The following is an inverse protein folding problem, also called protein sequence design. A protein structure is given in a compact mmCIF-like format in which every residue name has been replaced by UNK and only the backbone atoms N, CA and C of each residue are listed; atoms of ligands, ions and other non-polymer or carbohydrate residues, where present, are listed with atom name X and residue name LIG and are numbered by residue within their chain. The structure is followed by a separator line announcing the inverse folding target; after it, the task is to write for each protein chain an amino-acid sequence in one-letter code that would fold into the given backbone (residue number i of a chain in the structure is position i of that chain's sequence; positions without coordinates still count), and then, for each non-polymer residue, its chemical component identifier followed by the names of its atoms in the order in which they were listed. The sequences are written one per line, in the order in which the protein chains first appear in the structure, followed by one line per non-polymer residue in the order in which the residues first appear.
data_IF_993413454025
#
_entry.id   IF_993413454025
#
_cell.length_a   1.000
_cell.length_b   1.000
_cell.length_c   1.000
_cell.angle_alpha   90.00
_cell.angle_beta   90.00
_cell.angle_gamma   90.00
#
_symmetry.space_group_name_H-M   'P 1'
#
loop_
_entity.id
_entity.type
_entity.pdbx_description
1 polymer ?
#
# COMPACT_ATOMS: atom_id res chain seq x y z
N UNK A 1 -13.87 5.14 -21.80
CA UNK A 1 -12.37 4.11 -22.49
C UNK A 1 -12.71 2.88 -23.50
N UNK A 2 -14.45 2.43 -23.21
CA UNK A 2 -14.76 1.79 -24.63
C UNK A 2 -15.00 2.47 -26.10
N UNK A 3 -15.86 3.98 -25.66
CA UNK A 3 -16.82 4.35 -26.99
C UNK A 3 -15.50 5.40 -27.04
N UNK A 4 -14.36 6.15 -26.17
CA UNK A 4 -13.79 7.16 -26.66
C UNK A 4 -11.97 6.11 -26.92
N UNK A 5 -11.59 5.35 -26.28
CA UNK A 5 -10.58 4.77 -26.35
C UNK A 5 -9.40 5.81 -26.18
N UNK A 6 -9.88 5.94 -24.23
CA UNK A 6 -8.94 6.94 -23.73
C UNK A 6 -8.71 6.36 -22.25
N UNK A 7 -7.65 6.49 -21.84
CA UNK A 7 -7.13 6.05 -20.50
C UNK A 7 -8.12 6.95 -19.38
N UNK A 8 -8.48 6.35 -18.46
CA UNK A 8 -9.21 7.27 -17.60
C UNK A 8 -8.62 6.59 -15.39
N UNK A 9 -8.74 8.01 -15.07
CA UNK A 9 -8.48 8.34 -14.01
C UNK A 9 -9.69 7.86 -12.85
N UNK A 10 -9.42 7.52 -11.75
CA UNK A 10 -10.22 7.96 -10.54
C UNK A 10 -9.81 7.69 -9.03
N UNK A 11 -9.79 9.24 -8.79
CA UNK A 11 -9.07 9.80 -7.62
C UNK A 11 -10.37 9.26 -6.53
N UNK A 12 -9.95 8.35 -5.52
CA UNK A 12 -10.24 8.07 -4.35
C UNK A 12 -9.61 9.25 -2.53
N UNK A 13 -10.38 10.24 -2.30
CA UNK A 13 -10.20 10.92 -1.49
C UNK A 13 -11.13 10.82 -0.24
N UNK A 14 -10.18 11.12 0.88
CA UNK A 14 -10.79 11.59 2.14
C UNK A 14 -9.74 11.11 3.31
N UNK A 15 -9.91 11.32 4.48
CA UNK A 15 -9.59 10.48 5.69
C UNK A 15 -9.74 9.37 5.98
N UNK A 16 -8.36 9.15 6.98
CA UNK A 16 -8.64 7.63 6.88
C UNK A 16 -9.27 7.19 8.11
N UNK A 17 -10.45 5.76 7.10
CA UNK A 17 -11.59 5.18 7.87
C UNK A 17 -12.45 5.76 7.31
N UNK A 18 -12.66 6.70 6.14
CA UNK A 18 -13.05 7.58 5.27
C UNK A 18 -14.15 6.54 4.36
N UNK A 19 -13.36 5.10 4.43
CA UNK A 19 -14.31 4.00 3.64
C UNK A 19 -13.48 4.06 2.24
N UNK A 20 -12.48 4.44 2.13
CA UNK A 20 -11.17 4.39 0.79
C UNK A 20 -10.91 3.44 0.48
N UNK A 21 -10.65 2.66 0.54
CA UNK A 21 -10.38 0.84 0.24
C UNK A 21 -11.74 -0.03 0.02
N UNK A 22 -12.59 0.45 0.96
CA UNK A 22 -13.92 0.09 0.20
C UNK A 22 -14.52 0.30 -1.03
N UNK A 23 -14.78 1.83 -1.29
CA UNK A 23 -14.97 2.54 -2.25
C UNK A 23 -13.94 2.24 -3.73
N UNK A 24 -13.09 1.58 -3.04
CA UNK A 24 -11.75 1.15 -4.13
C UNK A 24 -12.72 -0.48 -5.07
N UNK A 25 -13.04 -1.55 -3.79
CA UNK A 25 -12.88 -2.75 -3.83
C UNK A 25 -14.36 -2.65 -4.93
N UNK A 26 -15.68 -1.82 -4.14
CA UNK A 26 -16.84 -1.55 -5.31
C UNK A 26 -16.43 -1.47 -6.50
N UNK A 27 -15.40 -0.10 -6.80
CA UNK A 27 -14.88 0.20 -8.10
C UNK A 27 -14.63 -1.01 -8.78
N UNK A 28 -13.37 -1.73 -8.31
CA UNK A 28 -13.22 -3.04 -9.16
C UNK A 28 -14.06 -3.91 -9.59
N UNK A 29 -15.25 -4.23 -8.44
CA UNK A 29 -16.13 -5.44 -8.80
C UNK A 29 -16.65 -4.81 -9.62
N UNK A 30 -17.23 -3.33 -9.94
CA UNK A 30 -18.14 -2.85 -11.11
C UNK A 30 -17.23 -2.66 -12.35
N UNK A 31 -15.99 -2.69 -12.04
CA UNK A 31 -15.47 -2.67 -13.62
C UNK A 31 -15.30 -4.41 -14.28
N UNK A 32 -15.32 -5.16 -13.12
CA UNK A 32 -14.90 -6.50 -13.33
C UNK A 32 -16.51 -7.00 -13.98
N UNK A 33 -17.66 -6.62 -13.64
CA UNK A 33 -19.01 -7.51 -13.98
C UNK A 33 -19.16 -6.44 -15.18
N UNK A 34 -18.72 -5.21 -15.36
CA UNK A 34 -19.26 -4.41 -16.85
C UNK A 34 -18.40 -4.90 -17.95
N UNK A 35 -17.14 -4.95 -17.77
CA UNK A 35 -15.99 -5.63 -18.96
C UNK A 35 -16.32 -7.52 -19.07
N UNK A 36 -17.51 -7.92 -18.04
CA UNK A 36 -17.18 -9.52 -18.62
C UNK A 36 -15.87 -9.93 -17.99
N UNK A 37 -16.27 -11.28 -17.20
CA UNK A 37 -15.01 -12.15 -16.67
C UNK A 37 -14.47 -13.26 -18.17
N UNK A 38 -13.17 -13.39 -18.29
CA UNK A 38 -12.33 -14.03 -19.19
C UNK A 38 -13.02 -15.39 -18.33
N UNK A 39 -13.41 -16.39 -19.17
CA UNK A 39 -14.00 -17.58 -18.95
C UNK A 39 -11.96 -18.67 -18.33
N UNK A 40 -12.19 -18.98 -17.31
CA UNK A 40 -10.93 -20.41 -17.35
C UNK A 40 -10.50 -20.00 -16.14
N UNK A 41 -10.75 -18.69 -15.24
CA UNK A 41 -9.30 -18.05 -14.33
C UNK A 41 -9.95 -18.31 -13.00
N UNK A 42 -9.32 -19.11 -12.24
CA UNK A 42 -9.66 -19.45 -10.91
C UNK A 42 -9.43 -18.47 -9.82
N UNK A 43 -8.88 -17.57 -10.19
CA UNK A 43 -8.14 -16.57 -9.41
C UNK A 43 -8.15 -15.00 -10.28
N UNK A 44 -8.96 -14.34 -10.21
CA UNK A 44 -9.43 -12.65 -10.98
C UNK A 44 -8.22 -11.77 -10.38
N UNK A 45 -7.99 -11.22 -11.54
CA UNK A 45 -7.01 -10.03 -11.06
C UNK A 45 -7.55 -9.11 -10.04
N UNK A 46 -8.82 -8.88 -9.76
CA UNK A 46 -9.80 -7.84 -9.08
C UNK A 46 -9.14 -9.09 -7.73
N UNK A 47 -9.10 -9.94 -7.66
CA UNK A 47 -9.23 -10.71 -6.18
C UNK A 47 -8.02 -10.38 -6.03
N UNK A 48 -7.09 -10.63 -6.61
CA UNK A 48 -4.98 -10.57 -6.41
C UNK A 48 -4.68 -9.19 -5.89
N UNK A 49 -5.65 -7.93 -6.16
CA UNK A 49 -5.49 -7.02 -5.89
C UNK A 49 -5.64 -6.56 -4.64
N UNK A 50 -6.88 -7.17 -4.33
CA UNK A 50 -8.08 -7.11 -2.86
C UNK A 50 -6.59 -8.19 -1.79
N UNK A 51 -6.06 -8.83 -2.17
CA UNK A 51 -5.41 -9.83 -1.43
C UNK A 51 -4.12 -9.14 -0.93
N UNK A 52 -3.34 -8.36 -2.13
CA UNK A 52 -2.73 -7.52 -1.65
C UNK A 52 -2.86 -6.10 -0.67
N UNK A 53 -3.73 -5.75 0.04
CA UNK A 53 -3.99 -5.01 0.71
C UNK A 53 -4.01 -5.40 2.46
N UNK A 54 -4.10 -6.26 2.40
CA UNK A 54 -3.43 -6.69 4.13
C UNK A 54 -2.04 -6.57 4.11
N UNK A 55 -1.55 -6.90 3.25
CA UNK A 55 0.40 -6.84 2.95
C UNK A 55 0.42 -5.29 3.31
N UNK A 56 -0.04 -4.35 2.34
CA UNK A 56 0.21 -3.33 1.99
C UNK A 56 -0.55 -1.95 3.55
N UNK A 57 -0.98 -2.34 4.21
CA UNK A 57 -1.59 -2.03 5.09
C UNK A 57 -0.46 -2.59 6.63
N UNK A 58 0.20 -3.66 6.48
CA UNK A 58 0.53 -3.77 7.64
C UNK A 58 2.30 -2.99 7.07
N UNK A 59 2.78 -2.92 5.97
CA UNK A 59 3.91 -1.74 5.80
C UNK A 59 3.32 -0.19 5.81
N UNK A 60 2.32 0.07 5.50
CA UNK A 60 2.16 1.59 5.40
C UNK A 60 0.82 1.97 6.17
N UNK A 61 0.56 1.46 6.75
CA UNK A 61 -0.62 1.92 7.99
C UNK A 61 0.45 2.08 9.38
N UNK A 62 -0.07 2.91 10.26
CA UNK A 62 0.43 3.08 11.68
C UNK A 62 -0.53 3.75 12.20
N UNK A 63 -0.56 3.55 14.03
CA UNK A 63 -1.73 4.11 14.34
C UNK A 63 -1.74 6.08 14.84
N UNK A 64 -2.12 6.87 14.73
CA UNK A 64 -2.32 7.77 15.04
C UNK A 64 -2.29 8.34 16.04
N UNK A 65 -2.87 9.90 16.42
CA UNK A 65 -3.99 10.26 17.50
C UNK A 65 -5.00 9.76 17.23
N UNK A 66 -5.79 10.23 16.25
CA UNK A 66 -6.93 10.18 15.82
C UNK A 66 -7.37 9.21 14.75
N UNK A 67 -6.52 8.42 14.68
CA UNK A 67 -6.86 7.16 13.90
C UNK A 67 -5.65 5.45 14.00
N UNK A 68 -6.56 4.48 14.62
CA UNK A 68 -5.95 3.51 14.91
C UNK A 68 -4.81 3.04 13.68
N UNK A 69 -5.55 2.61 12.52
CA UNK A 69 -5.32 2.33 10.73
C UNK A 69 -4.84 3.35 10.39
N UNK A 70 -4.22 4.29 9.80
CA UNK A 70 -3.64 5.68 9.20
C UNK A 70 -2.94 5.06 8.22
N UNK A 71 -3.47 5.11 6.89
CA UNK A 71 -2.23 5.09 5.88
C UNK A 71 -1.45 6.20 5.45
N UNK A 72 -0.08 5.61 5.68
CA UNK A 72 1.08 6.80 5.46
C UNK A 72 1.78 7.00 3.93
N UNK A 73 0.99 6.80 3.18
CA UNK A 73 1.33 6.38 1.99
C UNK A 73 0.34 6.16 0.82
N UNK A 74 0.32 6.77 -0.36
CA UNK A 74 -0.18 7.11 -1.53
C UNK A 74 -0.55 5.92 -2.39
N UNK A 75 -1.56 4.89 -2.53
CA UNK A 75 -1.89 3.70 -3.60
C UNK A 75 -2.54 4.12 -5.16
N UNK A 76 -1.37 4.03 -5.60
CA UNK A 76 -2.19 3.87 -7.25
C UNK A 76 -2.58 2.55 -7.79
N UNK A 77 -3.75 2.27 -8.01
CA UNK A 77 -3.70 0.64 -9.08
C UNK A 77 -4.13 1.00 -10.26
N UNK A 78 -3.26 0.58 -11.03
CA UNK A 78 -3.30 0.80 -12.84
C UNK A 78 -4.60 -0.37 -13.25
N UNK A 79 -5.62 -0.34 -13.90
CA UNK A 79 -6.15 -1.49 -14.16
C UNK A 79 -6.38 -1.73 -16.09
N UNK A 80 -5.27 -2.76 -16.33
CA UNK A 80 -5.24 -2.98 -17.71
C UNK A 80 -6.76 -3.30 -18.49
N UNK A 81 -6.74 -2.92 -19.74
CA UNK A 81 -8.05 -3.86 -20.10
C UNK A 81 -7.38 -4.10 -21.79
N UNK A 82 -8.49 -5.34 -22.03
CA UNK A 82 -7.60 -5.95 -23.11
C UNK A 82 -8.72 -4.52 -24.83
N UNK A 83 -9.03 -5.60 -25.97
CA UNK A 83 -9.73 -4.79 -26.99
C UNK A 83 -11.02 -5.24 -26.59
N UNK A 84 -11.62 -5.71 -25.73
CA UNK A 84 -13.11 -6.68 -25.85
C UNK A 84 -13.43 -5.55 -24.33
N UNK A 85 -12.35 -4.52 -23.69
CA UNK A 85 -12.83 -4.39 -22.56
C UNK A 85 -13.17 -5.15 -21.23
N UNK A 86 -12.54 -6.28 -21.67
CA UNK A 86 -11.97 -6.65 -20.05
C UNK A 86 -10.58 -6.85 -19.37
N UNK A 87 -10.77 -6.88 -18.21
CA UNK A 87 -9.54 -6.52 -17.40
C UNK A 87 -8.35 -7.86 -18.13
N UNK A 88 -7.36 -7.20 -18.30
CA UNK A 88 -6.90 -8.50 -18.88
C UNK A 88 -5.13 -8.42 -18.11
N UNK A 89 -4.77 -6.95 -16.73
CA UNK A 89 -4.35 -6.93 -15.75
C UNK A 89 -4.40 -6.24 -14.32
N UNK A 90 -3.87 -5.72 -13.73
CA UNK A 90 -3.54 -4.98 -12.71
C UNK A 90 -2.05 -4.55 -12.58
N UNK A 91 -1.86 -3.16 -12.07
CA UNK A 91 -0.32 -2.85 -11.18
C UNK A 91 -0.56 -2.24 -10.24
N UNK A 92 0.39 -2.48 -9.15
CA UNK A 92 0.15 -1.33 -7.96
C UNK A 92 0.99 -0.56 -7.76
N UNK A 93 1.61 0.73 -7.28
CA UNK A 93 2.57 1.26 -7.41
C UNK A 93 2.09 2.07 -5.91
N UNK A 94 3.06 2.32 -5.26
CA UNK A 94 2.77 3.14 -4.10
C UNK A 94 3.70 4.76 -4.03
N UNK A 95 3.55 5.46 -3.11
CA UNK A 95 4.02 6.51 -3.70
C UNK A 95 4.05 7.19 -2.14
N UNK A 96 4.67 8.50 -1.87
CA UNK A 96 4.70 9.37 -0.81
C UNK A 96 4.92 8.34 0.84
N UNK A 97 5.08 7.30 0.75
CA UNK A 97 5.46 6.84 1.86
C UNK A 97 6.28 7.60 2.83
N UNK A 98 5.57 8.06 4.15
CA UNK A 98 6.14 8.70 5.26
C UNK A 98 7.25 7.90 5.95
N UNK A 99 8.18 7.97 5.38
CA UNK A 99 9.47 7.46 5.26
C UNK A 99 10.40 7.44 7.44
N UNK A 100 10.24 9.20 7.41
CA UNK A 100 10.39 9.43 9.07
C UNK A 100 9.74 8.83 9.96
N UNK A 101 8.73 8.35 9.68
CA UNK A 101 7.64 7.56 10.80
C UNK A 101 8.87 6.35 11.43
N UNK A 102 9.82 6.11 10.68
CA UNK A 102 10.37 4.63 10.84
C UNK A 102 11.71 4.97 11.92
N UNK A 103 12.00 6.68 11.96
CA UNK A 103 13.15 6.82 12.70
C UNK A 103 12.47 7.74 13.88
N UNK A 104 11.69 8.47 13.62
CA UNK A 104 11.21 9.03 14.49
C UNK A 104 9.09 9.29 14.59
N UNK A 105 8.83 9.09 16.02
CA UNK A 105 7.86 9.01 15.92
C UNK A 105 7.47 9.69 17.26
N UNK A 106 6.16 10.52 17.38
CA UNK A 106 5.44 11.07 18.17
C UNK A 106 4.38 10.42 19.16
N UNK A 107 4.59 11.13 20.42
CA UNK A 107 4.06 10.41 21.35
C UNK A 107 2.75 11.01 20.89
N UNK A 108 1.65 9.92 21.33
CA UNK A 108 0.80 8.48 21.61
C UNK A 108 1.05 7.43 20.32
N UNK A 109 1.23 8.73 19.13
CA UNK A 109 1.43 7.79 18.11
C UNK A 109 2.24 6.38 17.81
N UNK A 110 2.53 5.27 17.21
CA UNK A 110 3.18 4.21 16.72
C UNK A 110 3.82 3.98 15.65
N UNK A 111 4.82 3.10 15.43
CA UNK A 111 5.46 2.87 13.88
C UNK A 111 4.47 1.91 12.88
N UNK A 112 4.69 1.83 11.97
CA UNK A 112 4.02 0.81 10.80
C UNK A 112 3.73 -0.43 11.76
N UNK A 113 2.08 -1.32 11.37
CA UNK A 113 2.30 -1.84 12.24
C UNK A 113 3.15 -3.99 11.70
N UNK A 114 3.78 -3.48 10.62
CA UNK A 114 4.39 -4.53 10.55
C UNK A 114 5.55 -5.18 11.49
N UNK A 115 5.97 -3.95 12.42
CA UNK A 115 7.10 -3.96 13.45
C UNK A 115 6.30 -4.38 14.38
N UNK A 116 5.42 -4.64 15.19
CA UNK A 116 4.29 -4.89 16.37
C UNK A 116 4.10 -6.33 15.63
N UNK A 117 3.63 -6.41 14.53
CA UNK A 117 3.28 -7.62 14.15
C UNK A 117 4.28 -8.91 14.10
N UNK A 118 5.60 -8.30 13.58
CA UNK A 118 6.74 -9.14 13.78
C UNK A 118 7.37 -9.72 14.87
N UNK A 119 7.06 -8.62 16.01
CA UNK A 119 7.95 -9.24 17.59
C UNK A 119 6.77 -9.68 17.87
N UNK A 120 4.95 -9.73 17.68
CA UNK A 120 4.13 -10.12 18.64
C UNK A 120 4.38 -11.72 17.58
N UNK A 121 5.02 -12.15 16.59
CA UNK A 121 4.96 -13.57 15.89
C UNK A 121 5.93 -14.18 16.58
N UNK A 122 6.59 -13.78 17.76
CA UNK A 122 7.63 -14.49 18.73
C UNK A 122 8.96 -15.23 17.80
N UNK A 123 8.95 -15.14 16.21
CA UNK A 123 10.04 -16.01 15.43
C UNK A 123 10.77 -14.75 15.24
N UNK A 124 11.21 -13.76 15.34
CA UNK A 124 12.08 -12.77 15.54
C UNK A 124 13.28 -12.60 15.69
N UNK A 125 14.39 -13.14 15.61
CA UNK A 125 15.46 -13.36 15.83
C UNK A 125 16.12 -11.66 15.28
N UNK A 126 16.90 -10.57 16.58
CA UNK A 126 17.22 -9.68 16.61
C UNK A 126 17.65 -9.03 15.07
N UNK A 127 18.13 -10.14 14.34
CA UNK A 127 18.78 -9.69 12.95
C UNK A 127 17.92 -9.16 12.29
N UNK A 128 16.50 -9.13 12.11
CA UNK A 128 15.09 -9.09 11.10
C UNK A 128 15.20 -7.21 11.22
N UNK A 129 14.57 -7.62 12.80
CA UNK A 129 14.61 -5.92 12.83
C UNK A 129 15.66 -4.96 13.11
N UNK A 130 17.46 -5.39 13.33
CA UNK A 130 18.09 -4.88 13.23
C UNK A 130 18.72 -4.66 11.70
N UNK A 131 18.47 -5.56 10.57
CA UNK A 131 18.53 -4.86 9.56
C UNK A 131 17.11 -4.13 8.73
N UNK A 132 16.49 -3.99 9.19
CA UNK A 132 15.69 -3.08 8.72
C UNK A 132 16.03 -1.83 9.12
N UNK A 133 16.06 -1.61 10.56
CA UNK A 133 16.52 -0.20 11.02
C UNK A 133 17.83 -0.12 10.48
N UNK A 134 18.82 -0.87 10.32
CA UNK A 134 20.74 -0.70 10.15
C UNK A 134 20.49 -0.02 8.83
N UNK A 135 19.44 -0.78 7.56
CA UNK A 135 19.89 0.04 5.94
C UNK A 135 18.80 1.13 6.11
N UNK A 136 18.09 1.19 7.13
CA UNK A 136 16.89 2.89 6.81
C UNK A 136 17.77 3.50 7.72
N UNK A 137 18.38 3.52 8.94
CA UNK A 137 19.22 4.78 9.46
C UNK A 137 20.93 4.95 8.51
N UNK A 138 21.71 3.54 8.24
CA UNK A 138 22.11 3.67 7.31
C UNK A 138 21.76 4.94 5.89
N UNK A 139 20.60 4.62 5.41
CA UNK A 139 20.00 5.23 4.43
C UNK A 139 19.63 7.12 4.68
N UNK A 140 19.29 6.95 6.10
CA UNK A 140 18.93 8.23 6.70
C UNK A 140 20.16 9.28 6.90
N UNK A 141 21.35 8.39 7.56
CA UNK A 141 22.77 9.17 7.93
C UNK A 141 23.17 10.08 6.73
N UNK A 142 23.23 8.93 5.47
CA UNK A 142 23.39 9.05 4.08
C UNK A 142 22.99 10.13 3.52
N UNK A 143 21.68 10.36 3.15
CA UNK A 143 20.74 11.65 3.02
C UNK A 143 20.71 12.99 3.68
N UNK A 144 20.87 12.95 4.90
CA UNK A 144 20.69 14.03 6.06
C UNK A 144 22.67 14.06 5.95
N UNK A 145 23.68 13.71 5.61
CA UNK A 145 24.83 14.46 5.19
C UNK A 145 25.61 14.14 6.38
N UNK A 146 25.16 13.72 7.73
CA UNK A 146 26.32 13.61 8.85
C UNK A 146 27.21 12.68 8.72
N UNK A 147 28.47 13.97 7.84
CA UNK A 147 30.33 13.41 7.80
C UNK A 147 30.22 13.92 9.63
N UNK A 148 30.31 12.55 10.27
CA UNK A 148 31.31 12.99 11.00
C UNK A 148 32.83 13.25 10.77
N UNK A 149 33.14 14.35 10.58
CA UNK A 149 34.33 14.93 10.18
C UNK A 149 35.04 14.98 11.82
N UNK A 150 35.74 13.94 11.87
CA UNK A 150 36.84 13.70 12.86
C UNK A 150 37.39 14.93 13.28
#
# INVERSE_FOLDING_TARGET
MMNEARSQSILVSGESGAGKTETTKLIMQYLTYVGGRAAGDDRTVEQQVLESNPLLEAFGNARTVWNDNSSRFGKFVEIQFDANGRISGAAIRTYLLERSRVVQITDPERNYHCFYQLCASGKVSYSVLAIILYDFCAYYAWVLGVHQSS
#
